data_IF_199998925117
#
_entry.id   IF_199998925117
#
_cell.length_a   1.000
_cell.length_b   1.000
_cell.length_c   1.000
_cell.angle_alpha   90.00
_cell.angle_beta   90.00
_cell.angle_gamma   90.00
#
_symmetry.space_group_name_H-M   'P 1'
#
loop_
_entity.id
_entity.type
_entity.pdbx_description
1 polymer ?
#
# COMPACT_ATOMS: atom_id res chain seq x y z
N UNK A 1 -9.06 -39.89 -9.62
CA UNK A 1 -9.79 -39.24 -8.86
C UNK A 1 -9.35 -37.72 -8.90
N UNK A 2 -10.12 -36.86 -9.70
CA UNK A 2 -9.45 -34.83 -9.63
C UNK A 2 -9.14 -34.60 -8.30
N UNK A 3 -8.75 -34.52 -7.01
CA UNK A 3 -9.11 -34.06 -6.22
C UNK A 3 -9.74 -31.95 -5.79
N UNK A 4 -10.48 -32.04 -5.93
CA UNK A 4 -11.47 -30.61 -5.58
C UNK A 4 -10.25 -30.39 -4.79
N UNK A 5 -9.33 -29.42 -4.86
CA UNK A 5 -8.58 -28.28 -4.57
C UNK A 5 -9.14 -26.88 -4.14
N UNK A 6 -9.39 -26.16 -2.87
CA UNK A 6 -10.40 -25.04 -2.61
C UNK A 6 -8.81 -24.10 -2.97
N UNK A 7 -9.55 -22.76 -2.98
CA UNK A 7 -8.72 -21.49 -3.54
C UNK A 7 -8.57 -20.46 -2.35
N UNK A 8 -7.44 -19.67 -2.39
CA UNK A 8 -7.62 -18.82 -1.38
C UNK A 8 -7.69 -17.31 -2.78
N UNK A 9 -8.42 -16.48 -1.57
CA UNK A 9 -8.92 -15.36 -2.33
C UNK A 9 -8.33 -14.17 -1.73
N UNK A 10 -7.81 -13.44 -2.28
CA UNK A 10 -7.55 -11.90 -1.29
C UNK A 10 -8.24 -11.21 -1.77
N UNK A 11 -9.06 -10.60 -0.64
CA UNK A 11 -9.59 -9.28 -0.65
C UNK A 11 -9.46 -8.41 -0.23
N UNK A 12 -9.75 -7.42 -1.06
CA UNK A 12 -9.47 -5.85 -0.55
C UNK A 12 -10.78 -5.69 -0.02
N UNK A 13 -10.66 -4.30 0.78
CA UNK A 13 -11.70 -4.32 1.90
C UNK A 13 -11.73 -2.73 1.59
N UNK A 14 -12.97 -2.16 1.87
CA UNK A 14 -13.06 -0.55 2.27
C UNK A 14 -11.70 0.32 3.14
N UNK A 15 -11.28 1.06 3.32
CA UNK A 15 -10.01 1.72 3.66
C UNK A 15 -10.84 2.99 4.56
N UNK A 16 -11.97 3.13 4.58
CA UNK A 16 -12.75 4.03 5.72
C UNK A 16 -14.36 4.32 4.78
N UNK A 17 -14.65 3.53 3.64
CA UNK A 17 -16.14 3.96 3.42
C UNK A 17 -16.29 2.61 3.21
N UNK A 18 -17.59 1.99 4.22
CA UNK A 18 -18.24 0.79 3.51
C UNK A 18 -18.36 0.43 2.01
N UNK A 19 -18.90 1.39 1.46
CA UNK A 19 -19.85 1.74 -0.24
C UNK A 19 -18.13 1.48 -0.90
N UNK A 20 -16.90 1.67 -0.88
CA UNK A 20 -16.06 1.69 -1.95
C UNK A 20 -15.68 -0.15 -1.79
N UNK A 21 -16.32 -0.91 -1.36
CA UNK A 21 -16.06 -2.41 -1.74
C UNK A 21 -16.56 -2.31 -3.07
N UNK A 22 -15.84 -3.84 -3.64
CA UNK A 22 -16.45 -3.95 -5.18
C UNK A 22 -17.01 -4.98 -5.03
N UNK A 23 -18.47 -5.14 -5.92
CA UNK A 23 -19.65 -6.37 -6.32
C UNK A 23 -18.79 -7.50 -6.39
N UNK A 24 -17.86 -7.95 -6.98
CA UNK A 24 -16.86 -9.16 -6.85
C UNK A 24 -16.18 -9.70 -5.36
N UNK A 25 -15.89 -8.25 -4.77
CA UNK A 25 -15.71 -9.34 -3.54
C UNK A 25 -16.60 -9.23 -2.26
N UNK A 26 -18.15 -8.96 -2.55
CA UNK A 26 -19.55 -9.15 -1.78
C UNK A 26 -20.01 -10.44 -2.46
N UNK A 27 -19.60 -10.63 -3.52
CA UNK A 27 -19.63 -12.20 -4.44
C UNK A 27 -19.00 -13.15 -3.93
N UNK A 28 -17.47 -13.15 -3.70
CA UNK A 28 -16.19 -13.76 -3.21
C UNK A 28 -16.95 -14.09 -1.64
N UNK A 29 -17.33 -13.19 -1.01
CA UNK A 29 -17.14 -12.91 0.53
C UNK A 29 -18.41 -14.01 1.02
N UNK A 30 -19.50 -13.98 0.02
CA UNK A 30 -20.64 -14.77 0.06
C UNK A 30 -20.41 -16.09 -0.04
N UNK A 31 -19.61 -16.35 -1.42
CA UNK A 31 -19.48 -17.83 -2.11
C UNK A 31 -18.41 -18.31 -1.40
N UNK A 32 -16.98 -17.98 -0.46
CA UNK A 32 -16.06 -18.91 0.26
C UNK A 32 -17.23 -19.57 1.34
N UNK A 33 -16.00 -20.74 1.92
CA UNK A 33 -16.40 -21.58 3.32
C UNK A 33 -15.60 -20.66 4.39
N UNK A 34 -15.34 -20.47 4.64
CA UNK A 34 -14.64 -19.32 5.85
C UNK A 34 -13.74 -18.16 5.44
N UNK A 35 -13.73 -17.22 6.15
CA UNK A 35 -13.17 -15.83 6.00
C UNK A 35 -11.61 -15.74 6.93
N UNK A 36 -10.58 -16.06 6.40
CA UNK A 36 -9.57 -15.10 7.48
C UNK A 36 -9.52 -13.73 7.64
N UNK A 37 -10.06 -13.48 8.81
CA UNK A 37 -9.68 -11.79 9.14
C UNK A 37 -8.51 -11.15 10.12
N UNK A 38 -7.40 -10.34 9.68
CA UNK A 38 -6.81 -9.38 10.91
C UNK A 38 -7.27 -9.17 12.14
N UNK A 39 -8.75 -8.65 12.23
CA UNK A 39 -9.57 -8.56 13.08
C UNK A 39 -10.66 -8.83 13.07
N UNK A 40 -10.80 -10.37 13.24
CA UNK A 40 -12.80 -10.58 13.32
C UNK A 40 -13.93 -10.01 13.80
N UNK A 41 -13.58 -8.72 14.55
CA UNK A 41 -14.29 -7.57 14.71
C UNK A 41 -14.42 -6.58 14.14
N UNK A 42 -13.55 -5.83 13.54
CA UNK A 42 -13.50 -4.98 12.41
C UNK A 42 -13.95 -6.02 11.24
N UNK A 43 -13.65 -7.00 10.86
CA UNK A 43 -13.96 -7.67 9.91
C UNK A 43 -15.86 -7.80 10.20
N UNK A 44 -16.01 -8.42 11.10
CA UNK A 44 -17.61 -8.27 11.94
C UNK A 44 -18.54 -7.16 11.13
N UNK A 45 -17.98 -5.99 11.61
CA UNK A 45 -19.21 -5.54 10.95
C UNK A 45 -19.20 -4.77 9.32
N UNK A 46 -18.02 -5.17 8.70
CA UNK A 46 -18.07 -5.61 7.63
C UNK A 46 -19.10 -6.28 7.27
N UNK A 47 -18.83 -7.53 7.49
CA UNK A 47 -19.89 -8.59 7.23
C UNK A 47 -21.64 -8.63 7.41
N UNK A 48 -21.55 -7.95 8.76
CA UNK A 48 -22.80 -7.68 9.24
C UNK A 48 -23.76 -6.65 8.37
N UNK A 49 -22.44 -5.43 7.88
CA UNK A 49 -23.14 -4.87 7.27
C UNK A 49 -23.97 -4.93 5.79
N UNK A 50 -23.16 -6.19 5.11
CA UNK A 50 -23.42 -7.12 4.07
C UNK A 50 -24.26 -7.83 4.26
N UNK A 51 -24.74 -8.17 5.04
CA UNK A 51 -25.27 -9.52 5.40
C UNK A 51 -25.13 -10.66 4.93
N UNK A 52 -23.55 -10.89 5.13
CA UNK A 52 -22.94 -11.90 5.11
C UNK A 52 -22.26 -12.68 6.03
N UNK A 53 -22.81 -13.94 6.46
CA UNK A 53 -22.66 -15.07 7.60
C UNK A 53 -21.84 -15.95 6.95
N UNK A 54 -20.58 -15.72 7.83
CA UNK A 54 -19.45 -16.81 7.38
C UNK A 54 -18.54 -17.31 8.52
N UNK A 55 -17.70 -18.10 8.79
CA UNK A 55 -16.95 -18.70 9.54
C UNK A 55 -15.72 -17.92 9.51
N UNK A 56 -15.40 -17.15 11.08
CA UNK A 56 -14.11 -16.56 10.70
C UNK A 56 -12.78 -16.93 11.38
N UNK A 57 -11.79 -16.94 10.84
CA UNK A 57 -10.47 -17.13 11.35
C UNK A 57 -9.73 -16.29 11.95
N UNK A 58 -9.31 -16.33 13.31
CA UNK A 58 -8.14 -14.77 13.20
C UNK A 58 -7.04 -14.90 12.73
N UNK A 59 -6.16 -14.26 11.81
CA UNK A 59 -4.94 -14.32 10.72
C UNK A 59 -4.36 -13.12 11.02
N UNK A 60 -3.35 -12.35 12.17
CA UNK A 60 -2.77 -11.86 12.24
C UNK A 60 -1.11 -11.93 12.61
N UNK A 61 -0.49 -10.76 12.39
CA UNK A 61 0.77 -10.94 12.65
C UNK A 61 1.44 -11.88 13.57
N UNK A 62 0.93 -11.96 14.76
CA UNK A 62 1.06 -12.25 15.96
C UNK A 62 0.77 -14.17 16.14
N UNK A 63 0.21 -14.87 15.32
CA UNK A 63 -0.79 -16.24 15.12
C UNK A 63 -0.48 -16.89 13.65
N UNK A 64 0.34 -15.61 12.77
CA UNK A 64 -0.03 -16.11 10.98
C UNK A 64 0.74 -17.19 10.33
N UNK A 65 1.64 -17.85 11.54
CA UNK A 65 2.21 -19.54 11.44
C UNK A 65 1.21 -20.43 11.70
N UNK A 66 0.30 -20.54 13.13
CA UNK A 66 -0.61 -21.38 13.47
C UNK A 66 -1.50 -21.15 12.52
N UNK A 67 -2.16 -20.00 12.42
CA UNK A 67 -3.33 -19.93 11.18
C UNK A 67 -3.43 -20.07 10.03
N UNK A 68 -1.97 -19.87 9.63
CA UNK A 68 -1.67 -20.10 7.96
C UNK A 68 -1.68 -21.95 7.81
N UNK A 69 -1.18 -22.44 8.70
CA UNK A 69 -1.40 -24.22 8.83
C UNK A 69 -2.38 -24.69 8.56
N UNK A 70 -3.63 -24.21 9.45
CA UNK A 70 -4.91 -24.18 9.13
C UNK A 70 -5.40 -23.62 8.38
N UNK A 71 -5.06 -22.29 7.65
CA UNK A 71 -5.77 -22.14 6.87
C UNK A 71 -5.25 -23.02 5.28
N UNK A 72 -4.15 -23.40 5.11
CA UNK A 72 -3.24 -24.40 4.27
C UNK A 72 -4.29 -25.84 4.27
N UNK A 73 -4.56 -26.09 5.29
CA UNK A 73 -5.13 -27.61 5.59
C UNK A 73 -5.87 -27.52 5.37
N UNK A 74 -6.99 -26.55 5.22
CA UNK A 74 -8.32 -26.61 4.49
C UNK A 74 -8.84 -26.26 2.92
N UNK A 75 -7.68 -25.56 2.72
CA UNK A 75 -7.53 -25.65 0.82
C UNK A 75 -7.11 -26.82 0.74
N UNK A 76 -6.21 -27.38 1.19
CA UNK A 76 -6.25 -28.89 0.97
C UNK A 76 -7.43 -29.88 0.88
N UNK A 77 -8.10 -29.48 2.10
CA UNK A 77 -9.43 -30.33 1.95
C UNK A 77 -10.79 -29.98 1.19
N UNK A 78 -10.18 -28.98 0.22
CA UNK A 78 -11.20 -28.85 -0.97
C UNK A 78 -12.20 -27.35 -0.66
N UNK A 79 -11.91 -27.10 0.34
CA UNK A 79 -12.79 -25.66 1.26
C UNK A 79 -11.62 -24.34 0.76
N UNK A 80 -12.89 -23.07 0.29
CA UNK A 80 -12.17 -21.86 -0.10
C UNK A 80 -12.16 -21.15 1.33
N UNK A 81 -10.99 -20.46 1.20
CA UNK A 81 -11.03 -19.09 2.11
C UNK A 81 -11.09 -18.20 1.56
N UNK A 82 -11.19 -16.93 1.69
CA UNK A 82 -10.94 -15.54 2.10
C UNK A 82 -10.11 -14.77 2.86
N UNK A 83 -8.78 -14.43 2.47
CA UNK A 83 -8.09 -13.80 3.33
C UNK A 83 -8.70 -11.88 3.10
N UNK A 84 -8.75 -11.30 3.86
CA UNK A 84 -9.13 -9.82 4.80
C UNK A 84 -8.28 -9.41 5.38
N UNK A 85 -8.03 -8.36 5.34
CA UNK A 85 -7.21 -7.14 6.31
C UNK A 85 -8.21 -6.09 7.23
N UNK A 86 -8.05 -5.49 8.10
CA UNK A 86 -8.94 -4.79 8.08
C UNK A 86 -9.15 -3.37 7.41
N UNK A 87 -8.37 -2.87 6.60
CA UNK A 87 -8.54 -1.84 5.53
C UNK A 87 -6.98 -2.03 4.40
N UNK A 88 -8.31 -2.01 3.36
CA UNK A 88 -7.55 -2.49 2.05
C UNK A 88 -6.20 -3.45 1.34
N UNK A 89 -5.75 -3.79 0.95
CA UNK A 89 -4.85 -4.61 0.17
C UNK A 89 -4.32 -6.01 1.22
N UNK A 90 -4.83 -7.04 1.39
CA UNK A 90 -4.36 -7.82 2.27
C UNK A 90 -2.47 -8.10 1.96
N UNK A 91 -1.83 -8.06 2.57
CA UNK A 91 -0.08 -8.31 2.44
C UNK A 91 0.50 -7.10 1.71
N UNK A 92 -0.07 -6.21 1.95
CA UNK A 92 0.57 -4.60 1.61
C UNK A 92 0.22 -3.83 3.16
N UNK A 93 1.68 -3.74 3.91
CA UNK A 93 1.76 -3.87 5.13
C UNK A 93 0.94 -4.38 6.29
N UNK A 94 0.59 -5.20 5.69
CA UNK A 94 -0.57 -6.18 6.54
C UNK A 94 -0.32 -7.38 6.47
N UNK A 95 -0.81 -8.53 7.76
CA UNK A 95 -0.41 -10.19 7.31
C UNK A 95 -1.20 -10.59 5.60
N UNK A 96 -0.39 -11.63 5.78
CA UNK A 96 -0.84 -12.39 4.25
C UNK A 96 0.23 -13.21 3.54
N UNK A 97 0.98 -11.96 3.10
CA UNK A 97 2.23 -12.56 2.07
C UNK A 97 2.88 -13.97 2.82
N UNK A 98 3.13 -14.56 3.75
CA UNK A 98 3.35 -15.85 3.94
C UNK A 98 2.60 -16.83 3.87
N UNK A 99 0.95 -16.65 3.93
CA UNK A 99 -0.08 -17.42 3.76
C UNK A 99 -0.28 -17.42 2.08
N UNK A 100 0.03 -16.25 1.45
CA UNK A 100 -0.06 -16.63 -0.34
C UNK A 100 1.33 -17.41 -0.78
N UNK A 101 2.33 -17.26 0.16
CA UNK A 101 4.12 -18.03 -0.20
C UNK A 101 3.46 -19.65 0.23
N UNK A 102 3.02 -19.75 1.09
CA UNK A 102 2.48 -21.24 1.62
C UNK A 102 1.63 -21.72 0.41
N UNK A 103 0.74 -21.01 0.22
CA UNK A 103 -0.28 -21.75 -0.76
C UNK A 103 0.39 -21.98 -2.43
N UNK A 104 0.90 -21.31 -3.07
CA UNK A 104 1.77 -21.45 -3.61
C UNK A 104 2.60 -22.56 -3.22
N UNK A 105 3.65 -22.57 -2.55
CA UNK A 105 4.45 -23.97 -2.40
C UNK A 105 3.83 -24.93 -2.45
N UNK A 106 2.55 -25.07 -2.12
CA UNK A 106 1.75 -25.86 -1.98
C UNK A 106 0.99 -26.43 -3.38
N UNK A 107 1.12 -25.60 -4.18
CA UNK A 107 0.41 -25.95 -5.57
C UNK A 107 -1.41 -25.16 -5.40
N UNK A 108 -1.64 -24.60 -4.60
CA UNK A 108 -2.81 -24.28 -4.40
C UNK A 108 -3.29 -23.20 -5.26
N UNK A 109 -4.67 -22.82 -5.91
CA UNK A 109 -4.55 -21.57 -6.34
C UNK A 109 -4.93 -20.62 -5.35
N UNK A 110 -4.36 -19.64 -6.09
CA UNK A 110 -4.13 -17.86 -5.42
C UNK A 110 -5.16 -16.82 -5.97
N UNK A 111 -5.80 -16.43 -5.92
CA UNK A 111 -6.15 -15.30 -7.02
C UNK A 111 -6.63 -13.92 -5.82
N UNK A 112 -6.37 -12.82 -6.18
CA UNK A 112 -6.50 -11.49 -5.81
C UNK A 112 -8.16 -10.85 -6.22
N UNK A 113 -8.98 -10.56 -5.39
CA UNK A 113 -10.21 -9.22 -5.83
C UNK A 113 -9.65 -7.78 -5.18
N UNK A 114 -9.20 -7.36 -6.62
CA UNK A 114 -9.20 -5.58 -6.26
C UNK A 114 -9.66 -5.39 -5.77
N UNK A 115 -9.73 -4.36 -4.82
CA UNK A 115 -10.17 -2.84 -4.71
C UNK A 115 -9.69 -2.15 -3.72
N UNK A 116 -9.88 -1.39 -2.81
CA UNK A 116 -9.58 -0.15 -1.91
C UNK A 116 -7.85 -0.21 -1.94
N UNK A 117 -7.15 1.04 -2.25
CA UNK A 117 -6.06 0.86 -1.95
C UNK A 117 -5.66 2.66 -1.63
N UNK A 118 -5.00 2.38 -0.50
CA UNK A 118 -5.00 4.16 -0.10
C UNK A 118 -3.53 4.87 -0.59
N UNK A 119 -2.58 3.80 -0.65
CA UNK A 119 -0.95 4.55 -1.12
C UNK A 119 -1.69 4.85 -2.36
N UNK A 120 -2.63 4.07 -3.71
CA UNK A 120 -2.55 4.39 -5.08
C UNK A 120 -3.37 5.51 -5.31
N UNK A 121 -4.83 5.96 -3.65
CA UNK A 121 -5.36 7.18 -4.00
C UNK A 121 -4.40 8.49 -3.69
N UNK A 122 -3.73 8.42 -2.53
CA UNK A 122 -2.67 9.41 -1.80
C UNK A 122 -1.65 9.45 -3.01
N UNK A 123 -0.85 8.82 -3.64
CA UNK A 123 -0.39 9.05 -5.19
C UNK A 123 -0.78 9.95 -6.43
N UNK A 124 -2.26 9.26 -6.90
CA UNK A 124 -2.60 10.25 -7.69
C UNK A 124 -3.29 11.40 -7.07
N UNK A 125 -4.17 11.32 -5.72
CA UNK A 125 -4.44 12.87 -4.93
C UNK A 125 -3.40 13.41 -4.85
N UNK A 126 -1.81 13.13 -4.67
CA UNK A 126 -0.69 14.22 -4.25
C UNK A 126 -0.55 15.22 -5.36
N UNK A 127 -0.54 15.00 -6.92
CA UNK A 127 -0.05 15.51 -7.97
C UNK A 127 1.21 15.79 -8.44
N UNK A 128 1.81 15.07 -7.73
CA UNK A 128 3.40 14.60 -8.21
C UNK A 128 3.45 13.39 -8.75
N UNK A 129 4.37 13.56 -9.69
CA UNK A 129 4.88 12.30 -11.03
C UNK A 129 4.51 10.87 -10.54
N UNK A 130 3.40 10.18 -11.74
CA UNK A 130 3.18 9.19 -11.26
C UNK A 130 3.64 7.87 -12.11
N UNK A 131 4.26 8.46 -13.13
CA UNK A 131 4.90 7.04 -13.81
C UNK A 131 6.42 6.50 -13.45
N UNK A 132 6.90 6.86 -12.17
CA UNK A 132 7.63 5.52 -11.43
C UNK A 132 7.24 6.40 -9.86
N UNK A 133 7.06 5.15 -8.73
CA UNK A 133 7.35 5.32 -7.85
C UNK A 133 7.51 3.86 -6.39
N UNK A 134 8.12 4.55 -5.89
CA UNK A 134 8.56 3.76 -4.58
C UNK A 134 7.22 4.03 -3.25
N UNK A 135 7.04 2.50 -2.82
CA UNK A 135 5.99 2.29 -1.60
C UNK A 135 6.98 1.73 -0.56
N UNK A 136 7.42 2.81 0.69
CA UNK A 136 7.54 2.26 1.83
C UNK A 136 7.44 1.47 2.91
N UNK A 137 6.37 1.29 3.24
CA UNK A 137 5.08 0.86 4.31
C UNK A 137 5.67 2.06 5.42
N UNK A 138 5.47 1.70 6.98
CA UNK A 138 5.65 2.43 7.91
C UNK A 138 7.55 2.27 7.86
N UNK A 139 8.32 3.98 8.65
CA UNK A 139 9.22 3.98 8.75
C UNK A 139 9.57 3.68 9.83
N UNK A 140 10.71 3.34 10.49
CA UNK A 140 11.24 2.83 12.04
C UNK A 140 11.01 4.27 12.75
N UNK A 141 10.43 3.71 13.74
CA UNK A 141 10.05 4.57 15.04
C UNK A 141 11.27 5.84 15.79
N UNK A 142 13.06 4.88 15.56
CA UNK A 142 14.06 5.85 16.31
C UNK A 142 14.56 6.65 15.17
N UNK A 143 14.04 8.03 15.33
CA UNK A 143 15.02 8.86 14.25
C UNK A 143 16.20 8.88 13.29
N UNK A 144 17.43 7.82 14.26
CA UNK A 144 18.19 8.10 13.40
C UNK A 144 18.15 6.22 12.85
N UNK A 145 17.71 5.33 13.17
CA UNK A 145 17.29 4.25 12.21
C UNK A 145 16.73 4.75 10.76
N UNK A 146 15.30 5.89 11.21
CA UNK A 146 14.44 6.10 10.31
C UNK A 146 15.05 7.18 9.34
N UNK A 147 15.91 7.80 9.85
CA UNK A 147 17.01 8.67 8.70
C UNK A 147 17.73 7.92 7.66
N UNK A 148 18.54 6.57 8.03
CA UNK A 148 18.93 5.64 7.71
C UNK A 148 18.54 4.99 6.75
N UNK A 149 17.09 4.68 6.75
CA UNK A 149 15.99 4.18 6.38
C UNK A 149 15.69 4.81 4.96
N UNK A 150 15.28 6.71 5.13
CA UNK A 150 15.11 7.00 4.48
C UNK A 150 16.26 7.66 3.36
N UNK A 151 17.36 7.31 3.73
CA UNK A 151 18.66 7.86 2.97
C UNK A 151 19.18 7.01 1.88
N UNK A 152 18.28 5.94 1.93
CA UNK A 152 18.13 5.00 1.25
C UNK A 152 17.80 5.13 -0.41
N UNK A 153 16.21 5.90 -0.01
CA UNK A 153 15.97 6.65 -1.48
C UNK A 153 16.22 8.09 -1.78
N UNK A 154 17.49 8.56 -1.20
CA UNK A 154 17.64 10.28 -0.89
C UNK A 154 18.04 10.73 -2.64
N UNK A 155 18.51 9.73 -3.31
CA UNK A 155 18.80 10.24 -4.81
C UNK A 155 17.69 9.18 -6.01
N UNK A 156 17.02 8.43 -5.44
CA UNK A 156 15.46 8.33 -6.51
C UNK A 156 14.84 9.36 -7.15
N UNK A 157 14.86 9.15 -8.41
CA UNK A 157 13.99 9.70 -8.90
C UNK A 157 12.59 9.77 -9.32
N UNK A 158 11.96 8.40 -8.03
CA UNK A 158 11.10 8.19 -7.99
C UNK A 158 10.13 8.89 -6.75
N UNK A 159 8.56 8.81 -7.04
CA UNK A 159 7.71 9.63 -5.81
C UNK A 159 8.00 8.85 -4.91
N UNK A 160 8.46 8.53 -3.77
CA UNK A 160 8.30 7.95 -2.45
C UNK A 160 7.05 7.90 -1.55
N UNK A 161 6.45 6.81 -1.10
CA UNK A 161 5.62 7.05 -0.70
C UNK A 161 5.44 6.28 0.85
N UNK A 162 4.99 6.67 1.92
CA UNK A 162 5.19 6.31 3.30
C UNK A 162 3.97 6.11 3.91
N UNK A 163 3.58 5.20 4.80
CA UNK A 163 2.64 5.28 5.95
C UNK A 163 2.97 5.77 7.04
N UNK A 164 2.12 6.51 7.87
CA UNK A 164 2.66 7.12 8.83
C UNK A 164 1.87 7.46 10.16
N UNK A 165 1.57 7.15 11.46
CA UNK A 165 1.35 7.52 11.96
C UNK A 165 0.81 9.33 12.60
N UNK A 166 -0.40 9.44 12.99
CA UNK A 166 -0.39 10.62 13.22
C UNK A 166 0.16 11.59 14.54
N UNK A 167 1.09 10.46 15.46
CA UNK A 167 1.82 10.96 16.53
C UNK A 167 3.22 11.16 16.07
N UNK A 168 3.83 10.64 15.02
CA UNK A 168 5.21 10.52 14.32
C UNK A 168 5.51 10.97 13.55
N UNK A 169 3.70 12.17 12.56
CA UNK A 169 4.12 12.68 11.37
C UNK A 169 5.09 13.44 11.64
N UNK A 170 4.88 14.62 12.82
CA UNK A 170 6.00 15.68 12.80
C UNK A 170 7.30 14.82 12.64
N UNK A 171 8.00 14.29 13.45
CA UNK A 171 9.10 13.70 13.77
C UNK A 171 9.67 13.24 12.14
N UNK A 172 8.42 12.63 11.74
CA UNK A 172 8.75 11.92 10.34
C UNK A 172 9.23 13.20 9.33
N UNK A 173 8.71 14.09 9.29
CA UNK A 173 8.69 15.41 8.40
C UNK A 173 9.87 15.99 8.64
N UNK A 174 10.29 16.15 10.01
CA UNK A 174 11.75 16.53 10.13
C UNK A 174 13.00 15.43 9.79
N UNK A 175 12.71 14.44 10.36
CA UNK A 175 13.45 13.68 9.23
C UNK A 175 13.63 13.44 7.79
N UNK A 176 12.58 13.94 7.23
CA UNK A 176 12.63 13.86 5.92
C UNK A 176 13.19 14.62 5.60
N UNK A 177 12.93 16.13 5.65
CA UNK A 177 13.65 17.14 5.54
C UNK A 177 14.98 17.40 5.72
N UNK A 178 15.40 16.85 6.92
CA UNK A 178 17.04 16.56 6.53
C UNK A 178 17.20 15.55 5.55
N UNK A 179 17.28 14.80 5.38
CA UNK A 179 17.61 14.00 4.29
C UNK A 179 17.11 13.93 3.14
N UNK A 180 16.06 14.45 2.77
CA UNK A 180 15.59 14.75 1.45
C UNK A 180 15.75 16.31 0.80
N UNK A 181 15.88 17.13 1.60
CA UNK A 181 15.79 18.93 1.60
C UNK A 181 14.11 19.23 1.27
N UNK A 182 13.96 20.30 1.23
CA UNK A 182 12.91 20.70 0.97
C UNK A 182 12.11 20.75 -0.22
N UNK A 183 11.50 18.94 -0.41
CA UNK A 183 11.19 18.83 -1.77
C UNK A 183 9.66 19.13 -1.62
N UNK A 184 8.95 19.15 -2.91
CA UNK A 184 7.46 19.44 -3.12
C UNK A 184 6.91 17.54 -2.28
N UNK A 185 5.99 17.60 -1.55
CA UNK A 185 5.26 16.71 -0.75
C UNK A 185 3.83 17.10 -0.83
N UNK A 186 2.87 15.50 -0.35
CA UNK A 186 1.48 15.49 0.17
C UNK A 186 1.25 15.16 1.09
N UNK A 187 0.67 15.35 2.02
CA UNK A 187 -0.36 14.62 3.06
C UNK A 187 -1.63 14.20 3.14
N UNK A 188 -1.38 13.35 2.70
CA UNK A 188 -3.19 12.45 2.68
C UNK A 188 -3.55 12.13 3.69
N UNK A 189 -4.94 12.72 4.51
CA UNK A 189 -5.49 12.23 5.50
C UNK A 189 -7.05 11.72 5.26
N UNK A 190 -7.06 10.39 5.80
CA UNK A 190 -8.71 10.11 6.15
C UNK A 190 -9.01 9.72 5.13
N UNK A 191 -8.66 9.39 3.71
CA UNK A 191 -9.08 9.13 2.81
C UNK A 191 -10.48 8.13 2.47
N UNK A 192 -11.53 8.45 1.83
CA UNK A 192 -12.38 7.89 1.66
C UNK A 192 -13.77 8.22 3.02
N UNK A 193 -13.01 9.00 4.21
CA UNK A 193 -13.79 9.23 5.61
C UNK A 193 -13.94 10.71 4.99
N UNK A 194 -15.36 10.93 5.96
CA UNK A 194 -15.77 12.24 6.06
C UNK A 194 -14.70 13.23 6.17
N UNK A 195 -13.49 13.30 7.00
CA UNK A 195 -12.74 13.94 7.17
C UNK A 195 -11.47 14.13 5.98
N UNK A 196 -11.91 13.89 5.05
CA UNK A 196 -10.37 12.95 3.75
C UNK A 196 -10.16 14.43 3.57
N UNK A 197 -8.83 15.00 3.34
CA UNK A 197 -7.85 16.03 2.94
C UNK A 197 -6.67 15.54 2.55
N UNK A 198 -6.28 16.49 1.77
CA UNK A 198 -4.59 16.05 0.98
C UNK A 198 -4.34 17.55 1.08
N UNK A 199 -3.24 17.50 1.89
CA UNK A 199 -2.49 18.92 2.10
C UNK A 199 -1.18 18.78 1.13
N UNK A 200 -0.75 19.64 0.46
CA UNK A 200 0.09 19.64 -0.87
C UNK A 200 0.79 21.25 -0.69
N UNK A 201 2.51 20.76 -0.05
CA UNK A 201 3.24 21.49 -0.16
C UNK A 201 4.67 21.63 0.05
N UNK A 202 5.68 21.98 0.31
CA UNK A 202 7.06 21.42 0.51
C UNK A 202 7.39 21.05 2.20
N UNK A 203 8.36 20.04 2.48
CA UNK A 203 8.19 19.26 3.61
C UNK A 203 8.12 20.55 4.73
N UNK A 204 9.08 21.23 4.31
CA UNK A 204 9.35 22.64 5.14
C UNK A 204 8.04 23.14 5.91
N UNK A 205 6.98 23.52 4.87
CA UNK A 205 5.69 23.88 4.86
C UNK A 205 4.55 23.21 5.62
N UNK A 206 4.65 21.79 5.20
CA UNK A 206 4.08 20.76 5.85
C UNK A 206 4.18 20.34 7.32
N UNK A 207 5.94 20.77 7.38
CA UNK A 207 6.05 20.46 9.05
C UNK A 207 5.52 21.52 10.08
N UNK A 208 5.61 22.87 8.92
CA UNK A 208 5.26 23.90 9.63
C UNK A 208 3.82 23.53 10.14
N UNK A 209 2.90 23.38 9.16
CA UNK A 209 0.85 22.83 9.19
C UNK A 209 1.16 22.00 10.23
N UNK A 210 1.84 20.72 10.02
CA UNK A 210 1.47 19.55 11.14
C UNK A 210 1.62 20.06 12.75
N UNK A 211 2.45 21.11 13.05
CA UNK A 211 3.17 21.62 14.77
C UNK A 211 1.91 22.62 14.66
N UNK A 212 1.24 23.55 13.53
CA UNK A 212 0.38 23.93 14.34
C UNK A 212 -0.97 23.21 14.49
N UNK A 213 -1.54 22.50 14.19
CA UNK A 213 -2.45 21.56 14.00
C UNK A 213 -2.97 20.73 15.48
N UNK A 214 -2.13 21.29 16.41
CA UNK A 214 -2.13 20.54 18.03
C UNK A 214 -2.44 18.77 17.92
N UNK A 215 -3.40 18.70 18.52
CA UNK A 215 -3.71 16.70 18.44
C UNK A 215 -3.92 16.35 16.74
N UNK A 216 -3.26 15.65 16.43
CA UNK A 216 -3.71 15.01 14.83
C UNK A 216 -4.57 13.89 15.32
N UNK A 217 -5.51 13.56 14.31
CA UNK A 217 -6.04 12.04 14.34
C UNK A 217 -6.18 11.41 13.10
N UNK A 218 -6.71 10.15 12.94
CA UNK A 218 -6.72 9.52 11.40
C UNK A 218 -5.73 9.00 11.47
N UNK A 219 -5.34 8.65 9.94
CA UNK A 219 -4.11 7.76 9.03
C UNK A 219 -3.91 8.68 7.73
N UNK A 220 -2.35 8.62 8.33
CA UNK A 220 -1.54 9.21 7.22
C UNK A 220 -1.10 9.09 5.98
N UNK A 221 -1.33 9.15 4.64
CA UNK A 221 0.03 9.02 3.92
C UNK A 221 0.67 10.23 3.26
N UNK A 222 2.13 10.11 3.68
CA UNK A 222 3.29 10.81 3.10
C UNK A 222 3.16 10.49 1.36
N UNK A 223 3.51 11.57 0.44
CA UNK A 223 4.06 11.41 -0.44
C UNK A 223 5.23 12.10 -0.99
N UNK A 224 5.94 11.86 -1.20
CA UNK A 224 7.31 12.59 -1.79
C UNK A 224 7.83 13.26 -3.21
N UNK A 225 8.31 14.01 -3.60
CA UNK A 225 8.45 13.94 -4.93
C UNK A 225 9.97 13.25 -4.77
N UNK A 226 10.36 12.77 -5.98
CA UNK A 226 11.68 12.21 -6.38
C UNK A 226 12.77 13.03 -6.39
N UNK A 227 14.11 12.79 -6.27
CA UNK A 227 15.12 13.74 -6.65
C UNK A 227 14.98 14.51 -7.79
N UNK A 228 15.20 15.61 -7.87
CA UNK A 228 15.63 16.66 -9.45
C UNK A 228 14.10 17.55 -9.64
N UNK A 229 12.89 16.75 -8.91
CA UNK A 229 11.70 17.24 -8.92
C UNK A 229 11.60 18.81 -8.50
N UNK A 230 12.21 19.94 -8.95
CA UNK A 230 12.51 20.70 -8.30
C UNK A 230 10.73 21.85 -8.52
N UNK A 231 10.04 21.17 -9.21
CA UNK A 231 8.80 22.23 -9.31
C UNK A 231 7.53 21.47 -9.80
N UNK A 232 7.23 20.42 -8.98
CA UNK A 232 6.33 19.81 -9.35
C UNK A 232 4.92 20.75 -9.13
N UNK A 233 4.65 21.82 -8.65
CA UNK A 233 3.63 22.61 -8.57
C UNK A 233 4.11 23.83 -9.81
N UNK A 234 5.06 24.52 -9.82
CA UNK A 234 4.94 25.07 -10.81
C UNK A 234 4.49 24.63 -12.48
N UNK A 235 3.60 25.37 -13.04
CA UNK A 235 3.26 24.85 -14.55
C UNK A 235 4.10 24.87 -15.47
N UNK A 236 4.87 23.50 -15.65
CA UNK A 236 5.80 22.98 -17.20
C UNK A 236 5.17 21.80 -17.36
N UNK A 237 4.11 21.46 -18.13
CA UNK A 237 3.76 20.13 -18.26
C UNK A 237 4.59 20.02 -19.97
N UNK A 238 5.84 19.57 -19.43
CA UNK A 238 6.81 19.49 -20.33
C UNK A 238 6.39 18.05 -20.96
N UNK A 239 6.39 17.17 -22.21
CA UNK A 239 5.76 16.19 -22.66
C UNK A 239 7.09 14.95 -21.95
N UNK A 240 6.92 14.72 -21.10
CA UNK A 240 7.57 13.39 -20.72
C UNK A 240 6.92 12.24 -21.28
N UNK A 241 6.37 11.78 -22.62
CA UNK A 241 7.04 10.69 -23.25
C UNK A 241 7.80 9.61 -22.94
N UNK A 242 6.79 8.76 -22.11
CA UNK A 242 8.18 7.36 -21.82
C UNK A 242 8.70 6.62 -23.35
N UNK A 243 8.79 7.05 -24.30
CA UNK A 243 10.10 7.20 -25.20
C UNK A 243 11.31 7.67 -25.36
N UNK A 244 11.29 9.02 -24.26
CA UNK A 244 12.69 9.46 -23.88
C UNK A 244 13.76 8.74 -23.19
N UNK A 245 13.09 7.57 -22.32
CA UNK A 245 13.93 6.46 -20.97
C UNK A 245 13.94 5.75 -21.76
N UNK A 246 13.79 5.44 -23.10
CA UNK A 246 14.24 4.27 -24.05
C UNK A 246 15.64 4.12 -24.92
N UNK A 247 15.64 5.78 -25.24
CA UNK A 247 16.88 5.94 -25.80
C UNK A 247 17.89 6.60 -25.28
N UNK A 248 18.19 5.96 -24.23
CA UNK A 248 19.44 6.38 -23.24
C UNK A 248 20.02 5.05 -23.22
N UNK A 249 20.24 3.79 -23.71
CA UNK A 249 20.56 2.98 -23.46
C UNK A 249 21.12 2.35 -24.84
N UNK A 250 21.51 2.65 -25.86
CA UNK A 250 21.98 2.19 -27.23
C UNK A 250 23.02 3.11 -28.00
N UNK A 251 24.54 3.19 -27.87
CA UNK A 251 25.08 3.35 -29.18
C UNK A 251 26.58 3.84 -28.55
N UNK A 252 27.25 2.06 -28.68
CA UNK A 252 28.51 2.10 -29.30
C UNK A 252 28.94 1.04 -30.29
N UNK A 253 28.38 1.77 -31.64
CA UNK A 253 28.71 0.57 -32.60
C UNK A 253 30.23 1.03 -32.94
N UNK A 254 31.48 0.65 -32.69
CA UNK A 254 32.71 0.72 -33.16
C UNK A 254 32.76 0.30 -34.39
N UNK A 255 33.50 1.42 -35.08
CA UNK A 255 33.67 1.38 -36.54
C UNK A 255 35.07 0.15 -37.16
N UNK A 256 35.19 -0.32 -37.85
CA UNK A 256 36.69 -1.05 -37.47
C UNK A 256 36.54 -1.36 -39.23
N UNK A 257 36.60 -0.29 -40.14
CA UNK A 257 37.10 -0.79 -41.29
C UNK A 257 38.83 -1.48 -41.31
N UNK A 258 38.90 -2.41 -42.34
CA UNK A 258 40.55 -2.44 -42.68
C UNK A 258 40.61 -4.01 -43.46
N UNK A 259 40.70 -3.74 -45.10
CA UNK A 259 41.19 -4.14 -45.51
C UNK A 259 40.83 -6.16 -45.75
#
# INVERSE_FOLDING_TARGET
MRTIMGALYLVATPIGNLGDISLRALETLRSVDYIASEDTRTTGVLLKHYDIHKPQIAFHEHNEQRAGERVIGLLQSGASVALVTDAGTPGVSDPGYSLVRRALDAGLPVTMIPGPAGLIMAVVLSGLPLHSFTFRGFPPRKSGQRRRFLAIDKDSPHTLIFYESPFRLAAFLEDALAVYGDRPAALANDLTKLYEHVERAPLSSLLSFVRQQGKLRGEYIVVIAGAGSASAFDDDVGDHSFDSLLRGSGRTRGDGRTR
#
